data_IF_541266900679
#
_entry.id   IF_541266900679
#
_cell.length_a   1.000
_cell.length_b   1.000
_cell.length_c   1.000
_cell.angle_alpha   90.00
_cell.angle_beta   90.00
_cell.angle_gamma   90.00
#
_symmetry.space_group_name_H-M   'P 1'
#
loop_
_entity.id
_entity.type
_entity.pdbx_description
1 polymer ?
#
# COMPACT_ATOMS: atom_id res chain seq x y z
N UNK A 1 -16.51 33.21 -22.38
CA UNK A 1 -16.52 31.94 -21.98
C UNK A 1 -15.16 31.85 -20.92
N UNK A 2 -15.56 31.42 -20.20
CA UNK A 2 -14.62 31.63 -19.01
C UNK A 2 -13.94 29.69 -18.90
N UNK A 3 -13.00 29.50 -19.37
CA UNK A 3 -12.01 28.72 -19.97
C UNK A 3 -12.17 27.89 -18.66
N UNK A 4 -12.09 26.78 -18.71
CA UNK A 4 -12.14 25.75 -17.49
C UNK A 4 -10.78 25.40 -16.85
N UNK A 5 -10.27 25.18 -18.02
CA UNK A 5 -8.42 25.31 -17.70
C UNK A 5 -7.76 25.92 -16.69
N UNK A 6 -8.43 27.76 -16.40
CA UNK A 6 -7.83 28.65 -15.99
C UNK A 6 -8.93 28.84 -14.75
N UNK A 7 -9.54 28.07 -14.29
CA UNK A 7 -10.30 27.76 -13.41
C UNK A 7 -9.81 27.71 -11.93
N UNK A 8 -9.72 28.34 -10.84
CA UNK A 8 -8.65 27.61 -9.27
C UNK A 8 -9.13 26.65 -9.17
N UNK A 9 -10.30 25.98 -9.19
CA UNK A 9 -11.01 24.62 -8.64
C UNK A 9 -9.68 23.92 -9.51
N UNK A 10 -9.75 24.26 -10.80
CA UNK A 10 -9.41 22.96 -11.84
C UNK A 10 -7.33 22.51 -11.34
N UNK A 11 -6.78 23.98 -11.24
CA UNK A 11 -5.63 24.22 -10.77
C UNK A 11 -5.74 23.34 -9.43
N UNK A 12 -6.12 23.73 -8.88
CA UNK A 12 -5.94 22.85 -7.29
C UNK A 12 -6.61 21.54 -7.45
N UNK A 13 -7.36 20.78 -8.21
CA UNK A 13 -7.58 19.47 -8.14
C UNK A 13 -6.26 18.92 -8.94
N UNK A 14 -5.57 19.45 -10.22
CA UNK A 14 -4.55 19.02 -11.08
C UNK A 14 -2.96 18.87 -9.45
N UNK A 15 -3.17 19.75 -8.65
CA UNK A 15 -2.16 20.06 -7.72
C UNK A 15 -2.27 18.89 -6.33
N UNK A 16 -3.57 18.66 -6.36
CA UNK A 16 -3.81 17.48 -5.42
C UNK A 16 -3.51 16.17 -6.51
N UNK A 17 -3.81 16.06 -7.69
CA UNK A 17 -2.95 15.04 -8.21
C UNK A 17 -1.42 14.86 -8.31
N UNK A 18 -0.98 15.62 -8.40
CA UNK A 18 0.07 15.86 -8.58
C UNK A 18 0.82 15.40 -6.69
N UNK A 19 0.44 16.01 -5.62
CA UNK A 19 0.49 15.40 -4.50
C UNK A 19 -0.03 13.86 -4.23
N UNK A 20 -0.54 13.57 -4.79
CA UNK A 20 -1.67 12.62 -4.96
C UNK A 20 -0.42 11.32 -5.41
N UNK A 21 0.50 11.54 -6.53
CA UNK A 21 1.48 10.73 -7.43
C UNK A 21 2.80 10.83 -6.39
N UNK A 22 3.25 11.99 -5.91
CA UNK A 22 4.91 11.76 -5.18
C UNK A 22 4.06 11.18 -4.12
N UNK A 23 3.09 11.32 -2.94
CA UNK A 23 3.39 10.47 -1.44
C UNK A 23 2.67 8.94 -2.14
N UNK A 24 2.08 8.70 -3.35
CA UNK A 24 2.21 6.99 -3.38
C UNK A 24 3.66 6.48 -3.72
N UNK A 25 4.27 7.22 -4.85
CA UNK A 25 5.37 6.85 -5.52
C UNK A 25 6.32 6.83 -4.27
N UNK A 26 6.51 7.90 -3.49
CA UNK A 26 7.54 7.72 -2.41
C UNK A 26 7.37 7.18 -1.34
N UNK A 27 5.92 6.20 -0.94
CA UNK A 27 5.77 5.17 -0.19
C UNK A 27 6.13 4.21 -0.75
N UNK A 28 6.42 3.48 -2.01
CA UNK A 28 6.87 2.83 -3.06
C UNK A 28 7.96 2.54 -2.86
N UNK A 29 8.83 3.65 -3.14
CA UNK A 29 10.26 3.42 -2.90
C UNK A 29 11.10 3.58 -1.67
N UNK A 30 10.16 3.89 -0.39
CA UNK A 30 10.89 3.52 0.73
C UNK A 30 10.50 1.87 0.85
N UNK A 31 9.02 1.52 0.57
CA UNK A 31 9.43 0.12 0.66
C UNK A 31 9.44 -0.65 0.21
N UNK A 32 10.43 -0.40 -1.39
CA UNK A 32 11.43 -1.12 -1.80
C UNK A 32 12.90 -0.89 -1.22
N UNK A 33 13.17 0.25 -0.68
CA UNK A 33 14.45 0.05 0.23
C UNK A 33 14.21 0.20 1.98
N UNK A 34 13.28 -0.68 2.51
CA UNK A 34 12.91 -1.15 3.52
C UNK A 34 13.43 -2.30 4.05
N UNK A 35 14.35 -3.10 4.93
CA UNK A 35 14.76 -4.32 5.19
C UNK A 35 14.28 -4.79 6.36
N UNK A 36 14.24 -5.66 6.84
CA UNK A 36 13.97 -6.33 8.10
C UNK A 36 15.44 -6.21 8.97
N UNK A 37 14.96 -6.21 10.26
CA UNK A 37 16.27 -6.44 11.08
C UNK A 37 17.54 -5.54 10.98
N UNK A 38 17.60 -4.70 10.25
CA UNK A 38 18.24 -3.44 9.81
C UNK A 38 17.59 -2.05 10.72
N UNK A 39 18.89 -1.00 10.25
CA UNK A 39 18.17 0.27 11.11
C UNK A 39 16.98 0.86 10.35
N UNK A 40 16.75 0.11 9.48
CA UNK A 40 15.52 0.81 8.17
C UNK A 40 13.85 0.66 8.45
N UNK A 41 13.85 -0.13 9.42
CA UNK A 41 12.46 -0.33 9.91
C UNK A 41 11.47 0.87 10.02
N UNK A 42 12.12 2.08 10.16
CA UNK A 42 11.53 2.98 10.00
C UNK A 42 11.17 3.57 8.50
N UNK A 43 11.31 2.89 7.67
CA UNK A 43 11.38 2.65 6.29
C UNK A 43 9.82 2.15 5.96
N UNK A 44 9.55 1.05 6.77
CA UNK A 44 8.42 0.38 6.73
C UNK A 44 7.02 1.63 7.49
N UNK A 45 7.55 1.90 7.94
CA UNK A 45 6.31 3.04 8.83
C UNK A 45 6.03 3.93 7.85
N UNK A 46 6.87 4.90 7.55
CA UNK A 46 7.20 5.99 6.00
C UNK A 46 6.46 5.47 5.00
N UNK A 47 6.71 4.14 4.83
CA UNK A 47 5.99 3.72 3.71
C UNK A 47 4.42 3.61 3.60
N UNK A 48 4.25 2.66 5.06
CA UNK A 48 2.69 2.81 4.99
C UNK A 48 1.81 3.93 5.41
N UNK A 49 2.63 4.33 5.59
CA UNK A 49 1.73 6.28 5.86
C UNK A 49 1.72 6.62 4.54
N UNK A 50 2.67 6.62 3.62
CA UNK A 50 2.64 7.23 2.65
C UNK A 50 1.83 6.82 1.37
N UNK A 51 1.73 5.32 1.44
CA UNK A 51 0.69 4.32 0.57
C UNK A 51 -0.45 4.75 1.30
N UNK A 52 -1.11 4.83 3.11
CA UNK A 52 -2.49 4.68 3.22
C UNK A 52 -3.04 6.07 2.31
N UNK A 53 -2.28 6.86 2.89
CA UNK A 53 -2.72 8.44 2.60
C UNK A 53 -2.89 9.09 1.23
N UNK A 54 -1.61 8.41 0.39
CA UNK A 54 -1.88 8.37 -0.94
C UNK A 54 -2.92 7.79 -1.88
N UNK A 55 -3.36 6.37 -1.28
CA UNK A 55 -4.78 5.74 -1.90
C UNK A 55 -5.76 6.14 -1.05
N UNK A 56 -6.24 7.23 0.08
CA UNK A 56 -6.93 8.14 0.56
C UNK A 56 -7.39 8.88 -0.43
N UNK A 57 -6.43 9.55 -0.84
CA UNK A 57 -6.54 10.91 -1.67
C UNK A 57 -6.92 10.28 -3.27
N UNK A 58 -6.44 9.54 -3.56
CA UNK A 58 -6.48 9.21 -4.90
C UNK A 58 -7.84 8.79 -5.22
N UNK A 59 -8.32 7.75 -4.01
CA UNK A 59 -9.80 7.29 -4.20
C UNK A 59 -10.70 8.36 -3.57
N UNK A 60 -10.58 9.80 -3.11
CA UNK A 60 -11.08 10.76 -3.21
C UNK A 60 -11.54 11.59 -4.10
N UNK A 61 -9.86 11.84 -4.88
CA UNK A 61 -10.32 12.66 -6.31
C UNK A 61 -10.65 11.82 -7.33
N UNK A 62 -11.09 10.62 -7.54
CA UNK A 62 -12.20 9.76 -8.41
C UNK A 62 -13.71 10.22 -7.90
N UNK A 63 -13.95 10.05 -6.69
CA UNK A 63 -15.44 10.62 -5.76
C UNK A 63 -15.15 12.04 -6.56
N UNK A 64 -14.60 13.41 -6.05
CA UNK A 64 -14.61 14.45 -5.98
C UNK A 64 -14.97 14.88 -7.74
N UNK A 65 -13.74 14.35 -8.42
CA UNK A 65 -14.19 14.35 -9.96
C UNK A 65 -15.36 13.96 -10.36
N UNK A 66 -15.71 12.68 -9.96
CA UNK A 66 -17.50 12.33 -10.17
C UNK A 66 -18.36 13.50 -9.88
N UNK A 67 -18.18 13.72 -8.87
CA UNK A 67 -19.50 14.59 -8.41
C UNK A 67 -19.20 15.67 -9.01
N UNK A 68 -18.24 16.25 -9.67
CA UNK A 68 -17.81 17.55 -10.41
C UNK A 68 -18.49 17.18 -11.60
N UNK A 69 -18.43 16.58 -12.41
CA UNK A 69 -19.02 15.76 -13.65
C UNK A 69 -20.33 15.95 -13.43
N UNK A 70 -21.09 15.59 -12.31
CA UNK A 70 -22.81 15.12 -12.80
C UNK A 70 -23.16 16.40 -12.28
N UNK A 71 -22.76 17.39 -11.59
CA UNK A 71 -23.59 18.66 -10.73
C UNK A 71 -22.58 20.03 -11.15
N UNK A 72 -22.51 20.06 -12.64
CA UNK A 72 -22.36 21.20 -13.36
C UNK A 72 -20.82 21.50 -13.02
N UNK A 73 -19.47 21.03 -12.87
CA UNK A 73 -18.57 21.44 -11.95
C UNK A 73 -18.49 21.91 -10.65
N UNK A 74 -19.93 21.90 -9.97
CA UNK A 74 -19.66 22.22 -8.56
C UNK A 74 -18.75 21.13 -7.56
N UNK A 75 -17.86 21.87 -6.80
CA UNK A 75 -17.41 21.20 -5.70
C UNK A 75 -18.31 20.63 -4.19
N UNK A 76 -17.94 19.23 -4.36
CA UNK A 76 -18.63 18.66 -2.94
C UNK A 76 -18.45 19.48 -1.58
N UNK A 77 -19.43 19.51 -0.79
CA UNK A 77 -19.01 20.43 0.31
C UNK A 77 -18.32 19.26 1.39
N UNK A 78 -17.50 20.06 2.50
CA UNK A 78 -16.46 19.58 3.07
C UNK A 78 -16.99 18.85 3.96
N UNK A 79 -18.42 18.44 4.28
CA UNK A 79 -19.37 17.68 5.51
C UNK A 79 -19.54 16.62 4.72
N UNK A 80 -19.41 16.66 3.35
CA UNK A 80 -19.93 15.16 2.24
C UNK A 80 -18.73 14.35 1.93
N UNK A 81 -17.52 15.30 2.10
CA UNK A 81 -16.00 14.63 1.94
C UNK A 81 -15.59 13.86 3.39
N UNK A 82 -15.95 14.62 4.71
CA UNK A 82 -15.97 14.15 5.70
C UNK A 82 -16.75 12.77 6.24
N UNK A 83 -17.93 13.02 6.01
CA UNK A 83 -19.18 12.04 6.58
C UNK A 83 -19.55 11.15 5.55
N UNK A 84 -19.16 11.35 3.91
CA UNK A 84 -20.06 10.56 3.02
C UNK A 84 -18.30 9.86 2.80
N UNK A 85 -17.49 10.18 2.17
CA UNK A 85 -16.02 10.08 1.69
C UNK A 85 -15.11 9.48 2.88
N UNK A 86 -15.01 9.71 3.85
CA UNK A 86 -14.61 9.39 5.38
C UNK A 86 -13.16 8.94 5.09
N UNK A 87 -12.53 8.16 6.04
CA UNK A 87 -11.18 7.71 6.61
C UNK A 87 -10.86 6.49 5.83
N UNK A 88 -12.05 5.51 5.78
CA UNK A 88 -11.87 4.28 5.41
C UNK A 88 -11.35 3.90 4.06
N UNK A 89 -10.24 3.53 3.75
CA UNK A 89 -9.73 3.31 2.16
C UNK A 89 -10.27 2.29 1.68
N UNK A 90 -10.81 0.63 2.36
CA UNK A 90 -11.96 -0.16 1.76
C UNK A 90 -13.04 0.58 1.49
N UNK A 91 -14.00 1.22 1.78
CA UNK A 91 -15.12 1.71 1.98
C UNK A 91 -15.02 2.80 0.73
N UNK A 92 -13.76 3.22 0.54
CA UNK A 92 -13.41 4.63 -0.66
C UNK A 92 -13.37 3.48 -1.80
N UNK A 93 -12.72 2.70 -1.79
CA UNK A 93 -12.17 1.50 -2.78
C UNK A 93 -14.16 1.44 -3.43
N UNK A 94 -14.45 0.67 -2.45
CA UNK A 94 -16.08 0.09 -3.11
C UNK A 94 -16.97 1.19 -3.12
N UNK A 95 -16.68 2.28 -3.16
CA UNK A 95 -17.71 3.62 -3.56
C UNK A 95 -16.93 4.15 -5.13
N UNK A 96 -15.60 4.10 -5.53
CA UNK A 96 -14.77 4.22 -6.41
C UNK A 96 -14.92 3.61 -7.55
N UNK A 97 -14.97 2.01 -7.29
CA UNK A 97 -15.46 1.19 -8.33
C UNK A 97 -16.53 0.91 -8.93
N UNK A 98 -17.27 1.28 -7.71
CA UNK A 98 -19.12 1.64 -8.02
C UNK A 98 -19.33 2.81 -9.40
N UNK A 99 -17.67 3.63 -9.46
CA UNK A 99 -18.15 4.53 -10.88
C UNK A 99 -17.60 3.88 -12.04
N UNK A 100 -16.88 2.50 -12.09
CA UNK A 100 -16.66 1.72 -13.51
C UNK A 100 -17.52 1.93 -14.31
N UNK A 101 -18.96 1.32 -14.32
CA UNK A 101 -20.52 1.33 -15.65
C UNK A 101 -20.74 2.47 -15.91
N UNK A 102 -20.29 3.97 -15.34
CA UNK A 102 -20.28 5.41 -15.88
C UNK A 102 -18.96 5.43 -16.91
N UNK A 103 -18.07 5.01 -16.73
CA UNK A 103 -16.87 5.47 -17.46
C UNK A 103 -16.54 4.49 -17.92
N UNK A 104 -16.88 3.45 -18.29
CA UNK A 104 -16.43 2.14 -19.08
C UNK A 104 -17.58 2.01 -20.53
N UNK A 105 -16.20 1.92 -21.43
CA UNK A 105 -16.12 2.18 -22.94
C UNK A 105 -17.14 0.88 -22.97
N UNK A 106 -17.65 0.87 -24.44
CA UNK A 106 -18.46 -0.06 -25.15
C UNK A 106 -17.84 -1.00 -25.75
N UNK A 107 -18.20 -2.46 -25.24
CA UNK A 107 -17.43 -3.56 -25.12
C UNK A 107 -16.47 -3.66 -24.44
N UNK A 108 -16.32 -3.03 -23.08
CA UNK A 108 -15.69 -3.25 -22.13
C UNK A 108 -16.86 -3.56 -20.74
N UNK A 109 -15.87 -4.49 -20.19
CA UNK A 109 -16.72 -5.23 -18.70
C UNK A 109 -17.29 -3.49 -17.87
N UNK A 110 -18.31 -3.81 -17.48
CA UNK A 110 -18.77 -2.42 -16.43
C UNK A 110 -18.82 -2.95 -15.32
N UNK A 111 -18.41 -4.47 -14.86
CA UNK A 111 -17.99 -4.85 -13.68
C UNK A 111 -16.98 -4.40 -12.92
N UNK A 112 -17.04 -4.00 -11.64
CA UNK A 112 -15.69 -3.75 -11.34
C UNK A 112 -15.11 -5.44 -10.97
N UNK A 113 -13.86 -5.22 -11.26
CA UNK A 113 -12.68 -6.44 -11.27
C UNK A 113 -12.97 -6.89 -9.64
N UNK A 114 -13.43 -8.18 -9.92
CA UNK A 114 -13.48 -9.10 -8.86
C UNK A 114 -12.20 -9.18 -7.73
N UNK A 115 -11.99 -8.60 -6.31
CA UNK A 115 -10.53 -8.50 -5.77
C UNK A 115 -10.36 -10.34 -5.18
N UNK A 116 -9.20 -10.43 -5.74
CA UNK A 116 -8.73 -11.87 -5.08
C UNK A 116 -8.85 -11.37 -3.84
N UNK A 117 -8.19 -12.76 -2.70
CA UNK A 117 -8.77 -13.13 -1.78
C UNK A 117 -6.97 -11.47 -1.14
N UNK A 118 -5.78 -12.10 -1.68
CA UNK A 118 -4.33 -10.88 -1.61
C UNK A 118 -4.97 -9.63 -1.78
N UNK A 119 -5.29 -8.97 -2.73
CA UNK A 119 -6.07 -7.40 -3.35
C UNK A 119 -6.61 -7.05 -1.78
N UNK A 120 -7.65 -7.63 -1.22
CA UNK A 120 -8.33 -7.60 -0.58
C UNK A 120 -7.83 -7.22 0.68
N UNK A 121 -6.85 -8.44 1.25
CA UNK A 121 -6.11 -8.52 2.36
C UNK A 121 -4.92 -7.21 2.33
N UNK A 122 -4.70 -6.84 0.98
CA UNK A 122 -3.75 -5.37 1.12
C UNK A 122 -4.60 -4.01 1.42
N UNK A 123 -5.96 -4.15 0.74
CA UNK A 123 -7.01 -2.91 1.24
C UNK A 123 -7.03 -3.08 2.29
N UNK A 124 -6.79 -3.66 3.12
CA UNK A 124 -7.70 -4.37 4.57
C UNK A 124 -6.11 -3.45 5.91
N UNK A 125 -4.59 -4.04 5.49
CA UNK A 125 -4.28 -3.35 6.11
C UNK A 125 -4.29 -2.15 5.99
N UNK A 126 -3.43 -1.63 4.38
CA UNK A 126 -3.44 0.26 4.80
C UNK A 126 -4.59 0.79 5.09
N UNK A 127 -5.70 0.31 5.55
CA UNK A 127 -7.02 0.77 5.84
C UNK A 127 -7.39 0.77 7.10
N UNK A 128 -6.92 -0.20 7.93
CA UNK A 128 -6.29 -0.38 9.67
C UNK A 128 -5.26 0.38 9.89
N UNK A 129 -3.96 0.54 8.89
CA UNK A 129 -2.84 1.31 9.55
C UNK A 129 -3.36 2.91 9.49
N UNK A 130 -4.12 3.03 8.10
CA UNK A 130 -4.38 4.57 8.61
C UNK A 130 -5.05 4.94 9.14
N UNK A 131 -5.84 4.50 10.50
CA UNK A 131 -6.66 4.47 11.32
C UNK A 131 -6.20 4.50 12.48
N UNK A 132 -5.84 3.44 12.82
CA UNK A 132 -5.57 2.83 14.35
C UNK A 132 -3.80 2.58 14.46
N UNK A 133 -3.07 1.96 13.45
CA UNK A 133 -1.89 1.27 13.59
C UNK A 133 -0.14 2.50 13.17
N UNK A 134 -0.57 3.65 12.84
CA UNK A 134 0.23 4.76 13.12
C UNK A 134 0.99 5.17 13.97
N UNK A 135 0.25 4.90 14.97
CA UNK A 135 0.47 5.42 16.63
C UNK A 135 1.23 3.54 17.00
N UNK A 136 1.00 2.62 16.30
CA UNK A 136 1.03 1.89 17.17
C UNK A 136 2.59 1.82 18.00
N UNK A 137 3.63 2.03 18.14
CA UNK A 137 4.69 2.19 18.31
C UNK A 137 4.40 2.93 19.94
N UNK A 138 4.00 4.36 19.75
CA UNK A 138 3.66 5.08 21.18
C UNK A 138 2.52 4.57 21.42
N UNK A 139 1.55 3.81 21.05
CA UNK A 139 0.98 3.50 21.86
C UNK A 139 1.37 2.10 22.89
N UNK A 140 1.69 0.85 21.74
CA UNK A 140 2.53 0.10 22.82
C UNK A 140 3.86 0.72 24.06
N UNK A 141 4.60 1.73 23.85
CA UNK A 141 5.45 2.56 24.66
C UNK A 141 4.53 2.77 25.81
N UNK A 142 3.29 3.44 25.76
CA UNK A 142 1.92 3.82 26.36
C UNK A 142 1.46 2.72 27.21
N UNK A 143 1.51 1.38 27.02
CA UNK A 143 1.16 0.31 27.75
C UNK A 143 -0.14 -0.21 27.36
N UNK A 144 -0.71 0.75 26.04
CA UNK A 144 -1.71 -0.30 25.20
C UNK A 144 -1.37 -1.57 24.66
N UNK A 145 -1.79 -2.59 25.56
CA UNK A 145 -1.26 -3.92 24.48
C UNK A 145 -2.31 -3.85 23.01
N UNK A 146 -1.67 -3.49 22.11
CA UNK A 146 -2.12 -4.02 20.69
C UNK A 146 -1.71 -5.57 20.33
N UNK A 147 -2.71 -6.13 19.75
CA UNK A 147 -2.44 -7.54 18.87
C UNK A 147 -1.40 -8.20 18.43
N UNK A 148 -0.68 -7.11 17.73
CA UNK A 148 0.48 -7.35 16.73
C UNK A 148 0.85 -6.08 15.60
N UNK A 149 2.19 -6.24 15.77
CA UNK A 149 3.03 -4.61 14.77
C UNK A 149 2.42 -4.66 13.47
N UNK A 150 2.23 -3.79 12.94
CA UNK A 150 2.52 -3.07 10.78
C UNK A 150 3.25 -4.37 10.58
N UNK A 151 4.66 -4.13 11.09
CA UNK A 151 5.43 -4.83 9.99
C UNK A 151 5.45 -5.98 10.03
N UNK A 152 4.93 -6.85 11.21
CA UNK A 152 4.64 -8.06 11.59
C UNK A 152 3.77 -8.84 10.81
N UNK A 153 2.53 -7.69 10.33
CA UNK A 153 1.63 -8.22 9.94
C UNK A 153 1.61 -7.69 8.32
N UNK A 154 2.61 -6.55 7.76
CA UNK A 154 2.69 -6.55 6.71
C UNK A 154 3.79 -7.49 6.15
N UNK A 155 4.69 -8.41 6.62
CA UNK A 155 5.63 -9.24 7.02
C UNK A 155 4.95 -10.97 6.32
N UNK A 156 3.67 -10.97 6.72
CA UNK A 156 3.21 -12.21 6.72
C UNK A 156 2.57 -12.30 5.64
N UNK A 157 1.82 -11.11 5.08
CA UNK A 157 0.72 -10.83 4.32
C UNK A 157 2.05 -11.33 2.68
N UNK A 158 2.71 -10.05 3.38
CA UNK A 158 3.97 -10.34 1.91
C UNK A 158 4.40 -11.52 1.77
N UNK A 159 4.91 -12.43 2.57
CA UNK A 159 5.10 -13.85 2.41
C UNK A 159 4.20 -14.74 1.68
N UNK A 160 2.49 -14.77 2.47
CA UNK A 160 1.74 -15.27 1.97
C UNK A 160 1.75 -15.02 0.17
N UNK A 161 1.67 -13.60 -0.15
CA UNK A 161 1.62 -13.33 -1.73
C UNK A 161 2.86 -14.12 -2.38
N UNK A 162 3.74 -13.79 -1.86
CA UNK A 162 5.42 -14.36 -2.25
C UNK A 162 5.04 -15.80 -2.90
N UNK A 163 4.91 -16.78 -1.36
CA UNK A 163 4.45 -18.03 -1.81
C UNK A 163 3.34 -18.22 -2.62
N UNK A 164 2.46 -17.58 -2.72
CA UNK A 164 1.73 -18.11 -3.84
C UNK A 164 1.36 -17.76 -5.46
N UNK A 165 2.31 -16.32 -5.46
CA UNK A 165 2.92 -16.45 -6.97
C UNK A 165 4.11 -17.03 -7.47
N UNK A 166 5.25 -17.16 -6.21
CA UNK A 166 6.42 -17.77 -6.87
C UNK A 166 6.24 -19.09 -6.82
N UNK A 167 7.07 -20.54 -8.00
CA UNK A 167 6.86 -21.53 -7.76
C UNK A 167 7.99 -22.21 -7.04
N UNK A 168 7.67 -23.37 -6.38
CA UNK A 168 8.75 -23.47 -5.36
C UNK A 168 10.24 -24.10 -6.03
N UNK A 169 10.46 -24.16 -6.79
CA UNK A 169 11.69 -24.26 -7.54
C UNK A 169 12.69 -22.82 -7.93
N UNK A 170 11.64 -21.91 -7.86
CA UNK A 170 12.52 -20.35 -8.18
C UNK A 170 13.00 -20.47 -6.49
N UNK A 171 11.84 -20.45 -5.66
CA UNK A 171 12.37 -20.28 -4.28
C UNK A 171 13.41 -21.00 -3.58
N UNK A 172 13.45 -22.02 -3.97
CA UNK A 172 14.31 -23.54 -3.89
C UNK A 172 15.91 -23.06 -3.79
N UNK A 173 15.79 -22.41 -5.57
CA UNK A 173 17.00 -21.77 -5.88
C UNK A 173 17.57 -21.08 -5.29
N UNK A 174 16.39 -20.02 -4.76
CA UNK A 174 16.85 -18.28 -4.46
C UNK A 174 17.25 -19.14 -2.93
N UNK A 175 16.84 -19.61 -2.35
CA UNK A 175 17.78 -20.10 -0.64
C UNK A 175 18.63 -20.88 -0.92
N UNK A 176 19.35 -21.82 -2.04
CA UNK A 176 20.31 -22.48 -2.03
C UNK A 176 21.41 -20.97 -2.54
N UNK A 177 21.11 -19.86 -3.66
CA UNK A 177 21.82 -19.12 -3.38
C UNK A 177 22.33 -18.02 -2.36
N UNK A 178 21.16 -17.91 -1.46
CA UNK A 178 21.63 -17.55 0.24
C UNK A 178 22.66 -18.15 0.88
N UNK A 179 21.93 -19.75 0.78
CA UNK A 179 23.29 -20.24 1.66
C UNK A 179 24.65 -20.26 1.08
N UNK A 180 25.09 -20.24 -0.87
CA UNK A 180 26.29 -20.48 -0.64
C UNK A 180 26.95 -18.67 -0.62
N UNK A 181 25.88 -17.57 -1.09
CA UNK A 181 26.53 -16.52 -0.45
C UNK A 181 26.84 -16.63 1.28
N UNK A 182 26.58 -16.59 1.74
CA UNK A 182 26.76 -17.05 3.20
C UNK A 182 28.19 -17.62 3.82
N UNK A 183 28.08 -18.66 3.19
CA UNK A 183 28.85 -19.67 3.08
C UNK A 183 30.66 -18.91 2.26
N UNK A 184 30.29 -18.28 1.20
CA UNK A 184 31.61 -17.65 0.66
C UNK A 184 31.54 -16.21 1.92
N UNK A 185 31.22 -15.76 2.24
CA UNK A 185 31.24 -14.65 2.88
C UNK A 185 31.68 -15.45 4.69
N UNK A 186 31.70 -16.65 4.80
CA UNK A 186 32.42 -16.73 6.14
C UNK A 186 31.55 -16.67 7.58
N UNK A 187 30.15 -16.77 6.88
CA UNK A 187 29.21 -16.27 7.97
C UNK A 187 28.61 -17.70 8.32
N UNK A 188 28.92 -17.96 9.72
CA UNK A 188 28.53 -19.18 10.56
C UNK A 188 27.26 -19.47 10.31
N UNK A 189 26.44 -20.34 9.49
CA UNK A 189 25.03 -20.35 9.32
C UNK A 189 24.99 -21.54 10.45
N UNK A 190 24.19 -21.94 11.53
CA UNK A 190 23.76 -23.55 11.93
C UNK A 190 23.24 -24.48 10.90
N UNK A 191 23.06 -24.20 9.76
CA UNK A 191 23.08 -24.83 8.64
C UNK A 191 23.69 -25.95 7.69
N UNK A 192 25.18 -25.54 7.50
CA UNK A 192 26.09 -25.29 6.90
C UNK A 192 27.06 -26.01 7.94
N UNK A 193 26.99 -27.67 7.20
CA UNK A 193 27.91 -28.54 7.55
C UNK A 193 28.99 -28.13 6.70
N UNK A 194 30.05 -27.49 6.89
CA UNK A 194 31.48 -27.29 6.59
C UNK A 194 31.87 -29.11 7.33
N UNK A 195 31.87 -29.79 6.27
CA UNK A 195 32.88 -31.11 6.36
C UNK A 195 34.12 -30.17 7.17
N UNK A 196 34.43 -30.18 8.42
CA UNK A 196 35.85 -30.30 9.11
C UNK A 196 36.58 -31.54 8.00
N UNK A 197 36.92 -31.37 6.88
CA UNK A 197 37.87 -32.30 6.41
C UNK A 197 39.19 -31.66 6.35
N UNK A 198 39.76 -31.55 7.71
CA UNK A 198 40.90 -30.75 7.49
C UNK A 198 41.58 -30.28 8.93
N UNK A 199 41.50 -31.14 10.21
CA UNK A 199 42.21 -31.24 11.19
C UNK A 199 42.45 -32.48 11.73
N UNK A 200 43.79 -32.44 10.76
CA UNK A 200 44.75 -33.53 11.31
C UNK A 200 45.93 -32.24 12.19
#
# INVERSE_FOLDING_TARGET
MELLGFDRRFTLLAQECHLTRATLLSGFDQLLKANLYEEKDGLFYSAFFNISIGMERLLKLAMVTHHMLINDYRTPKISELKNEYGHKIEALYNKATGLIPHYSRPGVSKNAPELSQEDASIIDFFSEYAIGSRYFNLNEVCEAKMKKSPINQWFELAQEIYRRHTPSGLRERANLNIFYQMDKAGIHNGFTRHKDEGAT
#
